data_IF_859538699907
#
_entry.id   IF_859538699907
#
_cell.length_a   1.000
_cell.length_b   1.000
_cell.length_c   1.000
_cell.angle_alpha   90.00
_cell.angle_beta   90.00
_cell.angle_gamma   90.00
#
_symmetry.space_group_name_H-M   'P 1'
#
loop_
_entity.id
_entity.type
_entity.pdbx_description
1 polymer ?
#
# COMPACT_ATOMS: atom_id res chain seq x y z
N UNK A 1 -8.14 14.53 4.22
CA UNK A 1 -8.01 13.08 4.41
C UNK A 1 -7.43 12.04 4.71
N UNK A 2 -6.45 12.88 6.09
CA UNK A 2 -6.19 11.84 7.56
C UNK A 2 -6.98 10.66 7.79
N UNK A 3 -8.34 11.02 8.02
CA UNK A 3 -9.46 10.48 9.10
C UNK A 3 -9.74 8.94 8.17
N UNK A 4 -9.55 8.01 8.36
CA UNK A 4 -9.83 6.34 8.05
C UNK A 4 -11.37 6.53 7.52
N UNK A 5 -12.38 7.20 8.43
CA UNK A 5 -13.51 7.18 8.14
C UNK A 5 -13.79 8.04 6.78
N UNK A 6 -13.39 8.69 6.43
CA UNK A 6 -13.83 9.17 5.37
C UNK A 6 -13.56 8.69 3.99
N UNK A 7 -12.18 7.88 4.09
CA UNK A 7 -12.04 6.92 2.81
C UNK A 7 -12.63 5.79 2.96
N UNK A 8 -13.54 5.50 4.34
CA UNK A 8 -14.33 4.23 4.53
C UNK A 8 -15.33 4.38 3.50
N UNK A 9 -16.16 5.71 4.01
CA UNK A 9 -17.07 5.89 3.44
C UNK A 9 -16.81 6.60 1.78
N UNK A 10 -15.54 6.43 1.58
CA UNK A 10 -15.64 6.58 -0.08
C UNK A 10 -15.66 5.39 -0.49
N UNK A 11 -15.01 4.06 0.01
CA UNK A 11 -15.09 3.12 -0.86
C UNK A 11 -16.27 2.61 -0.58
N UNK A 12 -17.25 2.88 0.44
CA UNK A 12 -18.57 2.36 0.37
C UNK A 12 -19.64 2.60 -0.16
N UNK A 13 -18.84 3.86 -1.37
CA UNK A 13 -19.87 4.29 -2.06
C UNK A 13 -19.28 4.14 -3.79
N UNK A 14 -17.69 4.04 -3.64
CA UNK A 14 -17.38 2.93 -5.05
C UNK A 14 -16.05 2.42 -4.38
N UNK A 15 -16.03 0.94 -5.10
CA UNK A 15 -15.31 0.01 -5.02
C UNK A 15 -13.87 0.22 -6.32
N UNK A 16 -14.39 0.99 -7.19
CA UNK A 16 -14.05 0.59 -8.71
C UNK A 16 -12.21 0.77 -7.86
N UNK A 17 -11.21 0.52 -9.17
CA UNK A 17 -10.12 0.31 -9.05
C UNK A 17 -9.22 1.65 -9.29
N UNK A 18 -8.85 2.04 -8.79
CA UNK A 18 -8.15 3.01 -8.60
C UNK A 18 -6.79 3.49 -8.59
N UNK A 19 -6.44 4.00 -9.31
CA UNK A 19 -4.98 4.05 -9.29
C UNK A 19 -4.38 5.69 -8.84
N UNK A 20 -4.07 6.08 -7.53
CA UNK A 20 -3.76 7.99 -7.38
C UNK A 20 -3.09 8.71 -8.10
N UNK A 21 -1.85 8.38 -8.09
CA UNK A 21 -0.86 8.97 -8.88
C UNK A 21 0.10 8.14 -9.92
N UNK A 22 0.03 6.87 -9.96
CA UNK A 22 0.60 5.89 -11.31
C UNK A 22 0.13 4.33 -10.97
N UNK A 23 -0.16 4.00 -12.28
CA UNK A 23 -0.17 2.72 -12.82
C UNK A 23 0.98 1.89 -12.14
N UNK A 24 0.99 0.69 -12.20
CA UNK A 24 2.29 -0.09 -12.41
C UNK A 24 3.58 -0.28 -13.76
N UNK A 25 2.79 -0.02 -14.64
CA UNK A 25 3.60 0.21 -16.13
C UNK A 25 4.75 1.51 -15.89
N UNK A 26 4.34 2.42 -14.65
CA UNK A 26 5.20 3.62 -14.69
C UNK A 26 5.65 3.46 -13.78
N UNK A 27 5.76 2.73 -12.88
CA UNK A 27 6.30 2.93 -11.58
C UNK A 27 7.17 1.12 -11.48
N UNK A 28 7.09 -0.26 -12.32
CA UNK A 28 7.83 -0.68 -12.25
C UNK A 28 9.06 -1.13 -12.69
N UNK A 29 9.88 -0.25 -13.47
CA UNK A 29 11.20 0.15 -13.95
C UNK A 29 11.93 0.39 -12.37
N UNK A 30 11.31 1.77 -11.38
CA UNK A 30 12.05 1.84 -10.21
C UNK A 30 11.82 1.13 -8.77
N UNK A 31 10.64 0.26 -8.92
CA UNK A 31 10.29 -0.66 -8.12
C UNK A 31 11.26 -1.73 -8.16
N UNK A 32 11.82 -2.23 -8.93
CA UNK A 32 12.54 -3.68 -9.84
C UNK A 32 13.89 -2.82 -9.51
N UNK A 33 14.32 -1.73 -9.38
CA UNK A 33 15.30 -1.44 -9.28
C UNK A 33 16.29 -1.79 -7.93
N UNK A 34 14.81 -1.03 -7.11
CA UNK A 34 15.40 -0.71 -5.60
C UNK A 34 15.18 -2.20 -4.74
N UNK A 35 13.76 -2.86 -5.04
CA UNK A 35 13.00 -3.88 -4.47
C UNK A 35 13.32 -5.50 -5.24
N UNK A 36 14.24 -6.03 -4.40
CA UNK A 36 14.22 -7.43 -5.35
C UNK A 36 13.04 -8.21 -5.11
N UNK A 37 12.84 -9.24 -6.13
CA UNK A 37 11.59 -10.48 -6.16
C UNK A 37 11.44 -11.19 -4.37
N UNK A 38 12.65 -11.44 -3.92
CA UNK A 38 13.43 -11.95 -2.90
C UNK A 38 12.20 -11.34 -1.64
N UNK A 39 12.19 -10.51 -1.73
CA UNK A 39 11.77 -9.16 -0.58
C UNK A 39 10.31 -9.39 0.22
N UNK A 40 10.29 -9.37 1.53
CA UNK A 40 8.68 -9.51 1.78
C UNK A 40 8.30 -7.91 1.91
N UNK A 41 7.31 -8.04 1.36
CA UNK A 41 6.39 -6.62 0.90
C UNK A 41 5.25 -6.01 1.39
N UNK A 42 5.89 -4.64 2.71
CA UNK A 42 4.69 -4.65 3.22
C UNK A 42 3.82 -3.17 2.09
N UNK A 43 2.68 -2.88 1.57
CA UNK A 43 2.38 -2.12 0.61
C UNK A 43 1.21 -1.33 1.77
N UNK A 44 1.52 -0.05 1.83
CA UNK A 44 0.81 0.63 3.15
C UNK A 44 -0.41 1.53 2.35
N UNK A 45 -1.83 1.58 2.90
CA UNK A 45 -3.07 2.18 2.48
C UNK A 45 -3.63 2.24 1.24
N UNK A 46 -3.67 0.71 0.58
CA UNK A 46 -3.65 -0.01 -0.75
C UNK A 46 -4.75 -0.05 -1.65
N UNK A 47 -6.02 0.34 -0.40
CA UNK A 47 -7.08 1.20 -0.75
C UNK A 47 -7.58 0.46 -2.25
N UNK A 48 -8.07 0.57 -3.21
CA UNK A 48 -8.11 -0.31 -4.27
C UNK A 48 -7.06 0.06 -5.36
N UNK A 49 -6.21 0.34 -4.72
CA UNK A 49 -5.12 -0.42 -6.25
C UNK A 49 -4.85 -1.52 -6.45
N UNK A 50 -4.67 -1.92 -7.81
CA UNK A 50 -4.41 -2.93 -7.97
C UNK A 50 -2.47 -3.51 -7.89
N UNK A 51 -1.82 -2.77 -7.13
CA UNK A 51 -0.47 -2.70 -6.81
C UNK A 51 0.32 -4.36 -6.51
N UNK A 52 -0.96 -4.45 -5.06
CA UNK A 52 -0.41 -6.14 -4.92
C UNK A 52 -0.35 -6.98 -5.56
N UNK A 53 -1.32 -6.82 -6.42
CA UNK A 53 -1.88 -8.20 -7.83
C UNK A 53 -0.48 -7.66 -8.37
N UNK A 54 -0.12 -6.63 -9.43
CA UNK A 54 0.35 -6.71 -9.79
C UNK A 54 2.03 -6.53 -9.57
N UNK A 55 2.33 -6.47 -8.31
CA UNK A 55 3.51 -7.02 -7.53
C UNK A 55 3.83 -8.61 -8.04
N UNK A 56 2.80 -9.12 -7.32
CA UNK A 56 2.08 -10.92 -7.27
C UNK A 56 2.65 -11.52 -8.79
N UNK A 57 1.98 -10.71 -9.89
CA UNK A 57 1.95 -11.05 -11.36
C UNK A 57 3.17 -10.73 -11.74
N UNK A 58 4.14 -9.63 -11.17
CA UNK A 58 5.88 -9.54 -11.94
C UNK A 58 6.49 -10.71 -11.13
N UNK A 59 5.94 -11.38 -10.16
CA UNK A 59 7.27 -12.44 -9.34
C UNK A 59 7.52 -12.08 -7.63
N UNK A 60 7.59 -11.10 -7.40
CA UNK A 60 7.19 -11.27 -6.24
C UNK A 60 6.26 -12.00 -5.08
N UNK A 61 6.63 -12.17 -3.99
CA UNK A 61 5.90 -13.96 -3.70
C UNK A 61 5.46 -13.62 -2.45
N UNK A 62 5.62 -12.26 -1.36
CA UNK A 62 5.14 -12.25 -0.67
C UNK A 62 4.65 -10.60 -0.27
N UNK A 63 3.69 -10.43 -0.92
CA UNK A 63 3.16 -9.32 -0.56
C UNK A 63 2.06 -8.83 -0.02
N UNK A 64 1.93 -8.00 1.53
CA UNK A 64 1.15 -7.62 2.85
C UNK A 64 0.75 -6.54 2.04
N UNK A 65 -0.86 -6.44 1.97
CA UNK A 65 -1.26 -4.83 1.69
C UNK A 65 -2.07 -4.45 3.19
N UNK A 66 -1.82 -3.44 3.29
CA UNK A 66 -3.16 -2.73 4.36
C UNK A 66 -3.62 -1.77 4.31
N UNK A 67 -4.60 -1.32 4.58
CA UNK A 67 -5.71 -0.11 4.71
C UNK A 67 -6.05 -0.15 5.90
N UNK A 68 -6.85 1.30 6.68
CA UNK A 68 -7.15 1.36 7.86
C UNK A 68 -8.94 1.42 7.13
N UNK A 69 -9.57 0.92 6.51
CA UNK A 69 -10.56 0.91 6.11
C UNK A 69 -10.82 -0.37 5.79
N UNK A 70 -12.24 -0.89 6.70
CA UNK A 70 -12.55 -2.05 6.73
C UNK A 70 -13.13 -2.74 5.19
N UNK A 71 -14.23 -1.74 4.42
CA UNK A 71 -14.72 -2.11 3.69
C UNK A 71 -14.12 -2.08 2.54
N UNK A 72 -12.52 -1.40 2.27
CA UNK A 72 -11.71 -1.76 1.09
C UNK A 72 -10.90 -3.55 1.44
N UNK A 73 -10.39 -3.64 2.44
CA UNK A 73 -10.06 -4.81 3.15
C UNK A 73 -11.11 -5.55 2.55
N UNK A 74 -11.93 -6.07 3.20
CA UNK A 74 -13.06 -6.87 3.10
C UNK A 74 -13.59 -7.15 1.42
N UNK A 75 -13.78 -6.06 0.77
CA UNK A 75 -13.98 -6.35 -0.78
C UNK A 75 -12.78 -6.72 -1.95
N UNK A 76 -11.41 -6.26 -1.08
CA UNK A 76 -10.29 -7.27 -1.52
C UNK A 76 -10.27 -8.55 -1.32
N UNK A 77 -10.08 -9.17 0.02
CA UNK A 77 -10.09 -10.33 0.32
C UNK A 77 -11.61 -11.19 0.04
N UNK A 78 -12.00 -10.49 -0.31
CA UNK A 78 -13.66 -11.40 -1.11
C UNK A 78 -13.44 -12.09 -1.92
N UNK A 79 -12.54 -11.11 -3.18
CA UNK A 79 -12.42 -11.65 -4.62
C UNK A 79 -12.23 -12.91 -5.07
N UNK A 80 -12.31 -13.33 -5.76
CA UNK A 80 -12.33 -14.62 -6.49
C UNK A 80 -10.95 -14.78 -7.03
N UNK A 81 -10.16 -13.54 -7.29
CA UNK A 81 -8.77 -13.58 -7.71
C UNK A 81 -7.94 -13.34 -6.70
N UNK A 82 -8.16 -13.07 -5.21
CA UNK A 82 -7.63 -12.84 -4.08
C UNK A 82 -6.04 -13.44 -4.39
N UNK A 83 -5.00 -13.04 -4.56
CA UNK A 83 -3.60 -13.98 -4.03
C UNK A 83 -2.51 -13.12 -3.35
N UNK A 84 -2.90 -11.98 -3.03
CA UNK A 84 -2.19 -11.13 -1.60
C UNK A 84 -3.09 -11.23 -0.62
N UNK A 85 -1.85 -11.05 0.42
CA UNK A 85 -2.47 -11.11 1.59
C UNK A 85 -2.97 -9.65 1.77
N UNK A 86 -4.16 -8.95 2.28
CA UNK A 86 -4.52 -8.16 2.57
C UNK A 86 -5.36 -8.18 4.19
N UNK A 87 -4.88 -7.18 4.90
CA UNK A 87 -5.03 -6.75 6.45
C UNK A 87 -5.46 -5.42 6.72
N UNK A 88 -6.86 -5.38 7.53
CA UNK A 88 -6.90 -4.03 8.35
C UNK A 88 -5.95 -3.82 9.41
N UNK A 89 -5.26 -2.59 8.94
CA UNK A 89 -4.49 -2.12 9.87
C UNK A 89 -4.44 -0.58 9.68
N UNK A 90 -4.28 0.23 10.59
CA UNK A 90 -3.95 1.60 10.81
C UNK A 90 -2.37 1.46 10.45
N UNK A 91 -1.88 2.91 9.55
CA UNK A 91 -0.72 2.38 9.63
C UNK A 91 0.04 3.30 10.76
N UNK A 92 -0.53 4.12 11.48
CA UNK A 92 -0.21 4.64 12.72
C UNK A 92 -0.27 3.96 13.89
N UNK A 93 -0.77 2.77 13.88
CA UNK A 93 -0.97 1.54 14.66
C UNK A 93 -0.40 0.34 14.62
N UNK A 94 1.09 0.05 14.08
CA UNK A 94 1.75 -0.84 13.58
C UNK A 94 1.99 -2.14 13.90
N UNK A 95 1.88 -2.40 15.78
CA UNK A 95 2.14 -3.17 16.48
C UNK A 95 1.96 -4.40 16.46
N UNK A 96 1.01 -4.74 15.10
CA UNK A 96 0.69 -6.20 14.97
C UNK A 96 1.92 -6.72 14.40
N UNK A 97 2.72 -6.30 13.30
CA UNK A 97 3.52 -6.68 12.93
C UNK A 97 5.01 -6.31 13.82
N UNK A 98 6.17 -7.78 13.59
CA UNK A 98 7.39 -7.82 14.07
C UNK A 98 8.26 -6.76 13.91
N UNK A 99 9.00 -6.50 14.56
CA UNK A 99 10.10 -5.51 14.08
C UNK A 99 10.93 -6.09 13.15
N UNK A 100 10.99 -5.74 12.13
CA UNK A 100 12.02 -6.07 11.03
C UNK A 100 11.10 -7.39 10.20
N UNK A 101 9.93 -7.14 9.93
CA UNK A 101 8.92 -8.59 9.63
C UNK A 101 9.31 -8.19 7.88
N UNK A 102 9.16 -6.89 7.31
CA UNK A 102 9.29 -6.59 5.79
C UNK A 102 10.73 -6.05 5.55
N UNK A 103 11.18 -6.81 4.48
CA UNK A 103 12.54 -6.13 3.75
C UNK A 103 12.22 -4.74 3.10
N UNK A 104 10.52 -4.27 2.44
CA UNK A 104 10.86 -3.34 1.87
C UNK A 104 8.85 -3.03 1.86
N UNK A 105 8.84 -1.54 2.52
CA UNK A 105 7.83 -0.58 2.49
C UNK A 105 7.45 0.21 1.25
N UNK A 106 6.29 -0.36 0.86
CA UNK A 106 5.58 1.14 -0.56
C UNK A 106 4.58 1.54 0.11
N UNK A 107 4.74 2.71 -0.48
CA UNK A 107 3.90 3.84 0.23
C UNK A 107 3.13 4.83 -1.33
N UNK A 108 2.28 4.25 -1.63
CA UNK A 108 1.54 5.41 -3.28
C UNK A 108 0.65 6.35 -2.51
N UNK A 109 0.67 6.94 -1.64
CA UNK A 109 -0.42 8.29 -1.78
C UNK A 109 -0.83 8.47 0.05
N UNK A 110 -0.38 7.23 1.01
CA UNK A 110 -1.13 7.08 1.91
C UNK A 110 -0.32 8.17 3.29
N UNK A 111 1.27 8.84 2.80
CA UNK A 111 1.59 9.66 3.80
C UNK A 111 1.19 10.65 3.18
N UNK A 112 1.32 11.27 2.12
CA UNK A 112 0.70 12.17 1.28
C UNK A 112 -0.58 12.71 1.98
N UNK A 113 -1.75 11.71 1.84
CA UNK A 113 -3.56 11.46 2.82
C UNK A 113 -3.10 12.10 4.44
N UNK A 114 -2.59 11.32 4.92
CA UNK A 114 -2.13 12.11 6.23
C UNK A 114 -1.72 13.02 6.61
N UNK A 115 -0.57 13.62 5.60
CA UNK A 115 0.02 15.08 5.90
C UNK A 115 -1.14 16.37 5.09
N UNK A 116 -2.40 15.74 4.85
CA UNK A 116 -3.04 16.65 4.30
C UNK A 116 -3.47 17.69 5.52
N UNK A 117 -3.16 18.69 5.42
CA UNK A 117 -3.59 19.89 6.58
C UNK A 117 -2.44 19.78 7.32
N UNK A 118 -0.85 19.88 7.11
CA UNK A 118 0.21 20.15 8.12
C UNK A 118 1.07 20.69 6.61
N UNK A 119 1.96 21.70 6.95
CA UNK A 119 2.35 23.04 6.69
C UNK A 119 3.41 22.43 5.25
N UNK A 120 3.69 21.31 5.30
CA UNK A 120 4.62 20.23 4.66
C UNK A 120 3.87 20.21 3.44
N UNK A 121 4.05 20.63 2.15
CA UNK A 121 3.61 20.70 0.85
C UNK A 121 4.16 19.49 0.02
N UNK A 122 3.06 18.16 0.83
CA UNK A 122 3.85 16.85 0.01
C UNK A 122 3.08 16.34 -1.41
N UNK A 123 3.79 17.54 -2.64
CA UNK A 123 3.94 17.25 -3.72
C UNK A 123 4.78 16.52 -4.49
N UNK A 124 5.11 15.20 -4.22
CA UNK A 124 6.01 14.33 -4.88
C UNK A 124 5.54 13.03 -4.56
N UNK A 125 5.11 12.50 -6.06
CA UNK A 125 5.08 11.28 -6.00
C UNK A 125 6.68 10.60 -5.57
N UNK A 126 6.32 10.14 -4.09
CA UNK A 126 7.31 9.92 -3.56
C UNK A 126 7.30 8.20 -3.43
N UNK A 127 7.32 7.41 -4.01
CA UNK A 127 7.33 5.60 -3.86
C UNK A 127 8.39 5.83 -2.77
N UNK A 128 8.53 5.48 -1.60
CA UNK A 128 9.50 5.41 -0.20
C UNK A 128 9.55 4.31 -0.39
N UNK A 129 10.78 3.59 -0.87
CA UNK A 129 11.47 2.56 -0.49
C UNK A 129 12.10 2.14 0.73
N UNK A 130 11.67 1.84 1.87
CA UNK A 130 12.51 2.15 3.15
C UNK A 130 13.36 0.69 3.01
N UNK A 131 14.38 0.68 3.36
CA UNK A 131 15.14 -0.53 3.35
C UNK A 131 16.03 -0.56 4.86
N UNK A 132 15.65 -1.53 5.77
CA UNK A 132 15.89 -1.06 7.28
C UNK A 132 17.41 -1.73 6.23
N UNK A 133 18.62 -0.74 6.93
CA UNK A 133 20.06 -1.03 6.86
C UNK A 133 20.41 -2.01 8.31
N UNK A 134 20.48 -3.39 8.38
CA UNK A 134 21.46 -3.83 9.27
C UNK A 134 22.01 -3.13 10.18
N UNK A 135 22.47 -3.15 11.25
CA UNK A 135 23.29 -2.60 12.01
C UNK A 135 25.21 -2.39 11.78
#
# INVERSE_FOLDING_TARGET
>A
YSDPKAWDSRYSNDLSPYEWFADWPLIKSVVREYISHKCNILHIGCGTSNLGDHLISDGYKEVVNIDASETVIQSRTNSKHCTCKYQRVDVRQMDVFATSEFDAIIDKGTIDSLMVGTSVVGTSILLRVFRESDP
#
